data_IF_529204390725
#
_entry.id   IF_529204390725
#
_cell.length_a   1.000
_cell.length_b   1.000
_cell.length_c   1.000
_cell.angle_alpha   90.00
_cell.angle_beta   90.00
_cell.angle_gamma   90.00
#
_symmetry.space_group_name_H-M   'P 1'
#
loop_
_entity.id
_entity.type
_entity.pdbx_description
1 polymer ?
#
# COMPACT_ATOMS: atom_id res chain seq x y z
N UNK A 1 17.69 -22.93 -6.80
CA UNK A 1 18.49 -22.15 -7.67
C UNK A 1 17.78 -20.76 -6.94
N UNK A 2 19.01 -19.86 -6.71
CA UNK A 2 18.96 -18.82 -5.84
C UNK A 2 18.13 -18.20 -7.21
N UNK A 3 16.96 -17.57 -6.46
CA UNK A 3 16.31 -16.92 -7.25
C UNK A 3 16.70 -15.33 -7.31
N UNK A 4 17.19 -14.47 -8.20
CA UNK A 4 17.82 -13.18 -8.00
C UNK A 4 16.82 -12.39 -7.94
N UNK A 5 16.44 -12.08 -7.14
CA UNK A 5 15.38 -10.54 -6.76
C UNK A 5 16.09 -9.29 -6.54
N UNK A 6 15.49 -8.22 -6.73
CA UNK A 6 15.78 -7.20 -6.72
C UNK A 6 15.16 -5.80 -5.55
N UNK A 7 15.46 -5.57 -4.80
CA UNK A 7 14.58 -4.13 -4.05
C UNK A 7 14.96 -3.01 -4.12
N UNK A 8 14.66 -2.23 -5.47
CA UNK A 8 14.83 -1.16 -5.80
C UNK A 8 14.36 0.19 -4.60
N UNK A 9 15.17 1.03 -4.66
CA UNK A 9 15.09 2.30 -3.24
C UNK A 9 15.14 1.49 -1.80
N UNK A 10 15.98 0.46 -1.75
CA UNK A 10 16.58 -0.03 -0.47
C UNK A 10 17.01 0.51 0.61
N UNK A 11 17.16 2.08 0.29
CA UNK A 11 18.30 3.02 1.01
C UNK A 11 17.33 3.68 1.34
N UNK A 12 15.78 3.74 1.41
CA UNK A 12 14.69 4.41 1.82
C UNK A 12 14.40 3.51 3.00
N UNK A 13 13.83 4.56 4.22
CA UNK A 13 13.10 4.02 5.41
C UNK A 13 12.42 2.56 4.57
N UNK A 14 11.40 2.56 4.32
CA UNK A 14 10.58 1.43 4.21
C UNK A 14 11.17 0.17 3.45
N UNK A 15 11.85 0.77 2.28
CA UNK A 15 13.20 -0.09 1.45
C UNK A 15 14.18 -0.99 2.44
N UNK A 16 14.72 0.18 3.61
CA UNK A 16 15.45 -0.85 4.38
C UNK A 16 14.89 -1.54 5.19
N UNK A 17 13.86 -1.63 5.57
CA UNK A 17 13.07 -2.88 6.86
C UNK A 17 12.69 -3.95 5.70
N UNK A 18 12.57 -3.52 4.53
CA UNK A 18 12.09 -5.13 3.59
C UNK A 18 13.61 -5.37 3.39
N UNK A 19 14.75 -4.68 3.35
CA UNK A 19 15.78 -5.44 3.25
C UNK A 19 16.07 -6.25 4.19
N UNK A 20 16.26 -5.31 5.21
CA UNK A 20 16.59 -6.28 6.87
C UNK A 20 15.78 -7.40 6.96
N UNK A 21 14.44 -7.30 6.60
CA UNK A 21 13.64 -9.00 7.02
C UNK A 21 13.89 -9.66 6.06
N UNK A 22 14.02 -9.25 5.04
CA UNK A 22 14.31 -10.42 3.58
C UNK A 22 15.85 -11.53 4.27
N UNK A 23 16.70 -10.23 4.96
CA UNK A 23 17.60 -11.03 5.39
C UNK A 23 17.85 -11.94 6.31
N UNK A 24 16.90 -11.50 7.11
CA UNK A 24 16.29 -12.44 8.71
C UNK A 24 15.98 -13.62 7.60
N UNK A 25 15.19 -13.65 6.83
CA UNK A 25 14.41 -14.47 6.33
C UNK A 25 15.12 -15.57 5.78
N UNK A 26 16.60 -15.83 5.29
CA UNK A 26 17.36 -16.32 4.66
C UNK A 26 17.76 -15.77 3.09
N UNK A 27 17.06 -14.70 2.82
CA UNK A 27 17.11 -14.21 1.01
C UNK A 27 18.41 -13.51 1.10
N UNK A 28 18.93 -13.13 0.35
CA UNK A 28 19.86 -11.74 -0.42
C UNK A 28 19.56 -11.10 -1.77
N UNK A 29 18.92 -10.52 -1.37
CA UNK A 29 18.23 -9.65 -3.00
C UNK A 29 19.00 -8.72 -3.02
N UNK A 30 19.52 -8.46 -4.23
CA UNK A 30 20.56 -7.66 -4.58
C UNK A 30 19.60 -6.22 -4.69
N UNK A 31 20.45 -5.47 -3.67
CA UNK A 31 19.92 -4.00 -3.11
C UNK A 31 20.02 -2.45 -4.23
N UNK A 32 18.85 -1.68 -5.10
CA UNK A 32 19.36 -0.60 -5.69
C UNK A 32 18.32 0.43 -5.28
N UNK A 33 19.43 1.23 -6.03
CA UNK A 33 18.85 3.18 -5.73
C UNK A 33 19.99 3.91 -6.20
N UNK A 34 19.45 5.08 -6.50
CA UNK A 34 20.10 6.01 -7.35
C UNK A 34 21.32 6.85 -6.40
N UNK A 35 21.08 6.71 -5.29
CA UNK A 35 22.49 7.22 -4.45
C UNK A 35 23.57 6.12 -3.89
N UNK A 36 24.27 6.15 -4.49
CA UNK A 36 25.77 5.46 -4.47
C UNK A 36 26.17 4.79 -2.85
N UNK A 37 26.59 6.19 -2.51
CA UNK A 37 27.22 6.55 -1.25
C UNK A 37 26.13 5.30 -0.09
N UNK A 38 24.77 5.39 0.03
CA UNK A 38 23.52 5.20 0.59
C UNK A 38 23.92 3.62 0.43
N UNK A 39 23.91 3.39 -0.67
CA UNK A 39 23.26 1.93 -1.36
C UNK A 39 24.61 1.13 -0.90
N UNK A 40 25.74 1.61 -0.97
CA UNK A 40 26.98 1.02 -0.91
C UNK A 40 27.19 0.88 0.91
N UNK A 41 26.63 1.69 1.95
CA UNK A 41 26.82 1.39 2.97
C UNK A 41 25.70 0.50 3.46
N UNK A 42 24.54 0.55 3.04
CA UNK A 42 23.94 -0.99 3.24
C UNK A 42 23.77 -1.94 2.76
N UNK A 43 24.55 -2.09 1.87
CA UNK A 43 25.20 -2.96 1.26
C UNK A 43 26.28 -4.22 2.18
N UNK A 44 27.28 -3.03 2.55
CA UNK A 44 28.50 -3.33 3.40
C UNK A 44 27.67 -3.77 5.06
N UNK A 45 26.35 -2.76 5.27
CA UNK A 45 25.49 -2.93 6.54
C UNK A 45 24.94 -4.40 6.64
N UNK A 46 23.94 -4.99 5.40
CA UNK A 46 23.34 -6.27 5.21
C UNK A 46 23.96 -7.45 4.88
N UNK A 47 25.61 -7.43 4.10
CA UNK A 47 26.03 -8.53 3.38
C UNK A 47 25.76 -8.51 1.88
N UNK A 48 25.19 -7.84 1.62
CA UNK A 48 24.26 -8.20 0.14
C UNK A 48 25.01 -7.40 -0.68
N UNK A 49 24.61 -7.61 -2.17
CA UNK A 49 25.03 -7.48 -3.54
C UNK A 49 24.12 -5.94 -3.83
N UNK A 50 24.88 -5.26 -4.67
CA UNK A 50 24.19 -3.70 -4.63
C UNK A 50 24.31 -3.66 -5.96
N UNK A 51 23.21 -2.52 -6.76
CA UNK A 51 23.38 -1.87 -7.80
C UNK A 51 23.27 -0.53 -7.68
N UNK A 52 23.36 0.09 -8.72
CA UNK A 52 23.41 1.45 -8.55
C UNK A 52 23.35 2.10 -9.99
N UNK A 53 21.44 2.58 -10.03
CA UNK A 53 21.04 3.26 -11.58
C UNK A 53 19.72 4.28 -11.09
N UNK A 54 19.56 5.30 -12.33
CA UNK A 54 18.43 5.93 -12.39
C UNK A 54 17.16 5.41 -12.79
N UNK A 55 16.16 5.70 -12.51
CA UNK A 55 14.45 5.26 -13.56
C UNK A 55 14.23 6.03 -14.13
N UNK A 56 15.05 7.14 -15.03
CA UNK A 56 14.58 7.62 -15.99
C UNK A 56 15.12 7.07 -17.35
N UNK A 57 15.54 6.23 -17.37
CA UNK A 57 15.52 5.18 -18.85
C UNK A 57 15.30 4.00 -18.59
N UNK A 58 14.66 3.61 -19.77
CA UNK A 58 13.65 2.36 -19.66
C UNK A 58 14.87 1.44 -19.86
N UNK A 59 15.43 1.76 -20.88
CA UNK A 59 16.84 1.17 -21.47
C UNK A 59 17.87 0.18 -20.23
N UNK A 60 18.22 1.34 -19.70
CA UNK A 60 19.07 1.30 -18.30
C UNK A 60 18.33 0.51 -17.41
N UNK A 61 17.50 0.38 -16.51
CA UNK A 61 16.76 -0.39 -15.92
C UNK A 61 16.68 -1.39 -16.87
N UNK A 62 16.03 -1.82 -18.01
CA UNK A 62 16.20 -2.84 -18.46
C UNK A 62 17.15 -3.83 -18.35
N UNK A 63 18.74 -3.38 -18.90
CA UNK A 63 19.97 -3.47 -18.99
C UNK A 63 20.16 -4.11 -17.09
N UNK A 64 19.76 -3.05 -16.70
CA UNK A 64 20.12 -3.81 -14.69
C UNK A 64 19.47 -4.66 -14.16
N UNK A 65 18.33 -5.03 -14.84
CA UNK A 65 17.28 -6.08 -14.69
C UNK A 65 16.80 -7.41 -15.12
N UNK A 66 17.85 -7.54 -16.18
CA UNK A 66 17.92 -8.45 -17.37
C UNK A 66 18.17 -9.92 -16.49
N UNK A 67 18.81 -10.11 -15.83
CA UNK A 67 19.04 -11.56 -14.98
C UNK A 67 18.08 -11.64 -13.65
N UNK A 68 17.06 -10.37 -13.61
CA UNK A 68 16.28 -10.54 -12.70
C UNK A 68 15.15 -11.43 -12.55
N UNK A 69 14.65 -12.44 -11.44
CA UNK A 69 13.60 -13.12 -11.84
C UNK A 69 12.33 -11.98 -11.16
N UNK A 70 12.26 -11.39 -10.45
CA UNK A 70 11.75 -10.30 -9.74
C UNK A 70 11.96 -9.01 -9.25
N UNK A 71 11.40 -7.72 -9.58
CA UNK A 71 11.59 -6.60 -8.79
C UNK A 71 10.82 -6.10 -8.27
N UNK A 72 11.43 -5.69 -6.94
CA UNK A 72 10.39 -4.93 -5.96
C UNK A 72 10.29 -3.47 -5.35
N UNK A 73 10.18 -2.17 -6.30
CA UNK A 73 10.11 -1.44 -6.15
C UNK A 73 9.71 -0.50 -4.80
N UNK A 74 10.44 0.09 -3.89
CA UNK A 74 10.28 0.72 -2.76
C UNK A 74 10.42 2.08 -2.93
N UNK A 75 10.51 2.80 -3.94
CA UNK A 75 11.28 3.90 -4.35
C UNK A 75 9.82 5.09 -4.94
N UNK A 76 8.97 5.75 -4.11
CA UNK A 76 7.97 6.82 -4.28
C UNK A 76 8.40 7.59 -4.75
N UNK A 77 7.83 8.81 -4.98
CA UNK A 77 6.90 8.68 -5.40
C UNK A 77 6.43 7.77 -6.73
N UNK A 78 5.55 6.78 -6.68
CA UNK A 78 5.31 5.56 -7.42
C UNK A 78 4.68 6.55 -9.01
N UNK A 79 4.15 7.33 -8.96
CA UNK A 79 3.63 7.79 -10.12
C UNK A 79 4.29 8.39 -11.21
N UNK A 80 5.84 8.69 -10.41
CA UNK A 80 6.85 8.75 -11.50
C UNK A 80 8.42 7.74 -11.56
N UNK A 81 8.14 6.65 -10.72
CA UNK A 81 9.00 5.54 -11.06
C UNK A 81 8.46 4.12 -11.56
N UNK A 82 6.54 4.04 -10.78
CA UNK A 82 6.49 2.49 -11.54
C UNK A 82 5.88 2.48 -12.76
N UNK A 83 6.24 3.11 -13.94
CA UNK A 83 5.48 3.52 -14.55
C UNK A 83 7.43 2.65 -15.86
N UNK A 84 8.62 3.35 -15.53
CA UNK A 84 9.48 2.96 -16.37
C UNK A 84 9.76 1.64 -16.31
N UNK A 85 9.96 1.47 -14.59
CA UNK A 85 10.22 -0.07 -13.87
C UNK A 85 9.55 -1.15 -14.69
N UNK A 86 7.91 -0.76 -14.91
CA UNK A 86 6.88 -1.69 -15.25
C UNK A 86 7.18 -2.09 -16.64
N UNK A 87 7.73 -0.94 -17.57
CA UNK A 87 8.00 -1.00 -19.11
C UNK A 87 8.85 -1.98 -19.22
N UNK A 88 10.13 -1.72 -17.99
CA UNK A 88 11.61 -2.81 -18.44
C UNK A 88 11.21 -3.94 -17.54
N UNK A 89 10.17 -4.20 -17.15
CA UNK A 89 9.84 -5.48 -16.56
C UNK A 89 9.15 -6.30 -17.52
N UNK A 90 8.29 -5.78 -18.07
CA UNK A 90 7.63 -6.45 -19.72
C UNK A 90 8.95 -6.69 -20.44
N UNK A 91 9.78 -5.78 -20.96
CA UNK A 91 10.72 -6.32 -21.90
C UNK A 91 11.96 -7.25 -21.62
N UNK A 92 11.94 -7.35 -20.23
CA UNK A 92 12.82 -8.33 -19.47
C UNK A 92 12.20 -9.99 -19.01
N UNK A 93 11.32 -9.91 -19.43
CA UNK A 93 10.22 -10.79 -18.68
C UNK A 93 10.53 -11.07 -17.05
N UNK A 94 10.55 -10.13 -16.25
CA UNK A 94 10.93 -10.08 -14.65
C UNK A 94 9.02 -9.72 -14.25
N UNK A 95 9.14 -10.29 -13.09
CA UNK A 95 7.68 -9.75 -12.19
C UNK A 95 8.60 -8.42 -11.59
N UNK A 96 7.26 -8.18 -11.42
CA UNK A 96 7.06 -6.82 -10.89
C UNK A 96 6.09 -6.32 -9.51
N UNK A 97 6.88 -6.25 -8.44
CA UNK A 97 6.08 -5.75 -6.90
C UNK A 97 6.44 -4.41 -6.65
N UNK A 98 5.06 -3.54 -6.54
CA UNK A 98 5.89 -2.28 -5.63
C UNK A 98 4.82 -1.90 -3.99
N UNK A 99 5.10 -0.81 -3.39
CA UNK A 99 4.17 -0.81 -1.68
C UNK A 99 3.60 0.57 -2.23
N UNK A 100 2.94 0.65 -3.18
CA UNK A 100 2.15 2.00 -3.56
C UNK A 100 0.56 1.65 -2.84
N UNK A 101 0.15 3.35 -2.66
CA UNK A 101 -0.85 3.36 -2.31
C UNK A 101 -1.53 4.53 -2.98
N UNK A 102 -1.02 4.57 -4.51
CA UNK A 102 -1.43 5.66 -5.69
C UNK A 102 -2.63 5.05 -6.33
N UNK A 103 -3.77 5.13 -6.51
CA UNK A 103 -4.59 5.19 -7.36
C UNK A 103 -4.55 5.08 -8.71
N UNK A 104 -3.83 6.09 -8.99
CA UNK A 104 -3.32 6.24 -10.69
C UNK A 104 -2.31 5.37 -10.99
N UNK A 105 -1.71 4.67 -9.88
CA UNK A 105 -0.45 3.95 -10.34
C UNK A 105 -1.18 2.63 -10.40
N UNK A 106 -2.01 2.50 -9.60
CA UNK A 106 -2.94 1.12 -9.48
C UNK A 106 -3.76 0.94 -11.10
N UNK A 107 -4.44 2.07 -11.76
CA UNK A 107 -5.10 2.25 -13.19
C UNK A 107 -4.03 1.84 -14.01
N UNK A 108 -3.21 2.63 -13.95
CA UNK A 108 -2.02 2.51 -15.23
C UNK A 108 -1.60 1.03 -15.11
N UNK A 109 -0.86 0.31 -14.12
CA UNK A 109 -0.54 -1.05 -13.85
C UNK A 109 -1.38 -2.40 -14.84
N UNK A 110 -3.14 -1.82 -13.78
CA UNK A 110 -3.51 -2.64 -14.39
C UNK A 110 -4.20 -3.02 -16.00
N UNK A 111 -3.33 -1.54 -16.54
CA UNK A 111 -3.76 -1.54 -18.24
C UNK A 111 -2.58 -2.34 -19.13
N UNK A 112 -1.61 -2.71 -18.37
CA UNK A 112 -0.84 -3.61 -18.58
C UNK A 112 -1.30 -5.26 -18.54
N UNK A 113 -2.38 -5.43 -18.56
CA UNK A 113 -3.09 -7.14 -17.92
C UNK A 113 -2.58 -7.80 -19.07
N UNK A 114 -2.98 -7.33 -19.93
CA UNK A 114 -3.24 -8.05 -21.43
C UNK A 114 -1.71 -8.62 -21.72
N UNK A 115 -0.56 -7.64 -21.50
CA UNK A 115 1.02 -7.64 -21.64
C UNK A 115 1.85 -8.51 -20.70
N UNK A 116 1.09 -8.17 -20.03
CA UNK A 116 1.73 -9.08 -18.55
C UNK A 116 1.26 -10.64 -18.37
N UNK A 117 0.12 -11.10 -18.68
CA UNK A 117 -0.50 -12.19 -19.21
C UNK A 117 0.83 -13.08 -20.69
N UNK A 118 0.41 -12.48 -21.24
CA UNK A 118 0.90 -12.64 -22.71
C UNK A 118 2.29 -13.03 -21.87
N UNK A 119 3.10 -12.39 -21.65
CA UNK A 119 4.75 -12.46 -21.49
C UNK A 119 5.09 -13.45 -19.90
N UNK A 120 3.44 -14.13 -19.49
CA UNK A 120 3.44 -14.73 -18.43
C UNK A 120 4.09 -14.16 -17.01
N UNK A 121 4.19 -12.98 -16.54
CA UNK A 121 4.65 -12.64 -15.43
C UNK A 121 3.35 -11.83 -14.59
N UNK A 122 3.86 -11.46 -13.17
CA UNK A 122 3.10 -10.52 -12.62
C UNK A 122 3.25 -9.38 -12.15
N UNK A 123 2.41 -8.20 -12.27
CA UNK A 123 2.86 -6.96 -12.56
C UNK A 123 1.79 -6.73 -10.96
N UNK A 124 2.15 -6.98 -9.59
CA UNK A 124 1.11 -6.60 -8.18
C UNK A 124 1.37 -5.25 -7.74
N UNK A 125 0.93 -4.67 -7.79
CA UNK A 125 1.30 -3.11 -6.91
C UNK A 125 0.55 -3.15 -5.30
N UNK A 126 1.09 -2.98 -4.89
CA UNK A 126 0.22 -2.41 -2.94
C UNK A 126 0.62 -3.98 -2.54
N UNK A 127 1.61 -4.20 -2.70
CA UNK A 127 2.28 -5.67 -1.51
C UNK A 127 2.92 -4.87 -0.24
N UNK A 128 2.17 -3.84 0.61
CA UNK A 128 2.43 -3.41 1.61
C UNK A 128 1.09 -3.18 2.41
N UNK A 129 0.80 -2.54 3.63
CA UNK A 129 0.04 -2.27 4.53
C UNK A 129 -1.43 -1.31 3.74
N UNK A 130 -0.96 -0.53 2.80
CA UNK A 130 -1.46 0.27 1.88
C UNK A 130 -2.31 -0.64 1.43
N UNK A 131 -2.75 -1.60 1.29
CA UNK A 131 -3.80 -2.52 -0.35
C UNK A 131 -3.67 -3.81 1.18
N UNK A 132 -2.84 -5.09 1.24
CA UNK A 132 -2.77 -5.96 1.74
C UNK A 132 -4.26 -6.46 2.45
N UNK A 133 -4.19 -5.45 3.55
CA UNK A 133 -4.80 -6.04 4.39
C UNK A 133 -6.43 -5.79 3.86
N UNK A 134 -6.51 -4.55 3.69
CA UNK A 134 -8.00 -3.86 3.38
C UNK A 134 -8.44 -4.85 2.04
N UNK A 135 -7.49 -5.09 0.85
CA UNK A 135 -8.30 -5.94 -0.12
C UNK A 135 -7.96 -7.44 0.04
N UNK A 136 -7.33 -7.74 1.36
CA UNK A 136 -7.91 -9.36 1.38
C UNK A 136 -9.11 -9.63 2.37
N UNK A 137 -9.29 -8.07 3.47
CA UNK A 137 -10.51 -8.09 4.04
C UNK A 137 -11.74 -8.19 3.03
N UNK A 138 -11.43 -7.14 2.06
CA UNK A 138 -12.55 -6.55 0.84
C UNK A 138 -12.85 -8.04 0.04
N UNK A 139 -11.92 -8.70 -0.61
CA UNK A 139 -12.58 -9.87 -0.89
C UNK A 139 -13.14 -10.74 -0.14
N UNK A 140 -12.58 -11.08 1.14
CA UNK A 140 -13.29 -12.11 2.46
C UNK A 140 -14.64 -11.63 2.12
N UNK A 141 -15.09 -10.48 2.66
CA UNK A 141 -17.02 -9.75 3.03
C UNK A 141 -17.20 -10.12 1.18
N UNK A 142 -16.67 -9.93 0.45
CA UNK A 142 -17.61 -9.79 -0.83
C UNK A 142 -17.77 -11.55 -1.09
N UNK A 143 -17.15 -12.17 -1.01
CA UNK A 143 -17.41 -13.43 -1.02
C UNK A 143 -18.25 -14.05 -0.67
N UNK A 144 -18.32 -13.14 0.44
CA UNK A 144 -20.01 -13.96 2.05
C UNK A 144 -20.75 -13.60 1.27
N UNK A 145 -21.03 -12.04 0.48
CA UNK A 145 -22.01 -11.58 -0.25
C UNK A 145 -21.76 -11.38 -2.03
N UNK A 146 -22.05 -12.00 -2.35
CA UNK A 146 -21.62 -11.87 -3.62
C UNK A 146 -22.78 -10.91 -4.45
N UNK A 147 -24.07 -10.64 -3.96
CA UNK A 147 -24.56 -9.58 -4.52
C UNK A 147 -24.51 -8.00 -3.90
N UNK A 148 -23.13 -7.94 -3.20
CA UNK A 148 -22.38 -6.77 -2.73
C UNK A 148 -22.51 -5.66 -3.38
N UNK A 149 -23.55 -4.13 -3.64
CA UNK A 149 -23.61 -3.58 -4.17
C UNK A 149 -22.50 -2.06 -3.73
N UNK A 150 -22.16 -2.29 -2.40
CA UNK A 150 -21.62 -0.93 -1.76
C UNK A 150 -20.65 -1.72 -0.21
N UNK A 151 -19.53 -1.45 -0.62
CA UNK A 151 -18.33 -1.87 0.13
C UNK A 151 -17.48 -0.27 0.64
N UNK A 152 -17.55 -0.23 2.13
CA UNK A 152 -16.73 0.88 2.83
C UNK A 152 -16.05 -0.13 3.75
N UNK A 153 -14.42 0.74 3.15
CA UNK A 153 -13.20 0.03 3.72
C UNK A 153 -12.74 1.13 4.91
N UNK A 154 -12.29 0.46 6.39
CA UNK A 154 -11.48 1.35 6.97
C UNK A 154 -10.49 0.94 7.62
N UNK A 155 -9.79 2.35 7.88
CA UNK A 155 -8.38 1.66 8.35
C UNK A 155 -7.87 2.59 9.96
N UNK A 156 -7.22 1.95 10.96
CA UNK A 156 -6.90 2.94 12.34
C UNK A 156 -5.23 2.43 11.91
N UNK A 157 -4.63 3.27 12.39
CA UNK A 157 -2.97 2.98 12.86
C UNK A 157 -2.90 3.87 13.83
N UNK A 158 -2.26 3.19 14.92
CA UNK A 158 -1.94 3.79 15.91
C UNK A 158 -0.23 3.72 15.73
N UNK A 159 0.09 4.05 14.79
CA UNK A 159 2.21 4.57 15.07
C UNK A 159 1.69 5.98 14.53
N UNK A 160 3.23 6.88 13.85
CA UNK A 160 3.42 7.66 13.23
C UNK A 160 3.52 7.22 12.12
N UNK A 161 3.97 8.37 11.27
CA UNK A 161 3.53 8.36 9.45
C UNK A 161 4.93 8.42 9.14
N UNK A 162 5.61 8.32 7.90
CA UNK A 162 7.01 8.29 7.64
C UNK A 162 6.62 9.79 6.46
N UNK A 163 7.86 10.23 6.38
CA UNK A 163 8.16 11.25 5.63
C UNK A 163 7.63 11.11 4.07
N UNK A 164 7.56 9.43 3.44
CA UNK A 164 6.88 9.12 2.25
C UNK A 164 5.62 9.06 2.39
N UNK A 165 4.57 9.25 3.72
CA UNK A 165 3.33 8.88 3.54
C UNK A 165 2.64 10.11 4.18
N UNK A 166 3.49 11.23 4.99
CA UNK A 166 3.16 12.45 4.50
C UNK A 166 3.06 13.47 2.73
N UNK A 167 4.18 13.05 2.21
CA UNK A 167 4.33 13.46 0.58
C UNK A 167 3.18 12.92 0.31
N UNK A 168 2.75 12.05 0.47
CA UNK A 168 1.51 11.41 -0.23
C UNK A 168 0.28 11.46 0.46
N UNK A 169 0.18 12.08 1.44
CA UNK A 169 -1.14 13.00 1.74
C UNK A 169 -1.04 14.37 1.71
N UNK A 170 0.39 15.16 1.57
CA UNK A 170 0.25 16.58 0.53
C UNK A 170 -0.46 16.58 -1.10
N UNK A 171 0.02 15.65 -1.74
CA UNK A 171 -0.95 14.98 -3.08
C UNK A 171 -2.34 15.05 -2.71
N UNK A 172 -2.71 14.48 -2.30
CA UNK A 172 -4.29 14.12 -1.90
C UNK A 172 -4.69 15.53 -1.66
N UNK A 173 -4.30 15.99 -0.65
CA UNK A 173 -4.49 17.54 -0.41
C UNK A 173 -4.68 18.41 -1.83
N UNK A 174 -3.83 18.16 -2.96
CA UNK A 174 -3.79 19.20 -3.93
C UNK A 174 -4.88 18.36 -4.88
N UNK A 175 -5.08 17.37 -5.18
CA UNK A 175 -5.99 16.43 -6.07
C UNK A 175 -7.28 16.74 -5.88
N UNK A 176 -7.59 16.18 -4.33
CA UNK A 176 -9.29 16.44 -3.71
C UNK A 176 -9.15 15.09 -3.31
N UNK A 177 -10.68 14.88 -2.56
CA UNK A 177 -10.93 13.25 -2.32
C UNK A 177 -11.62 13.03 -3.49
N UNK A 178 -11.76 10.98 -4.04
CA UNK A 178 -12.42 10.27 -4.87
C UNK A 178 -13.01 9.68 -3.82
N UNK A 179 -14.13 9.34 -4.62
CA UNK A 179 -14.85 7.80 -4.07
C UNK A 179 -14.91 7.00 -5.51
N UNK A 180 -15.60 5.56 -5.14
CA UNK A 180 -16.02 4.96 -6.59
C UNK A 180 -17.57 5.11 -6.54
N UNK A 181 -18.14 5.07 -7.20
CA UNK A 181 -19.50 5.11 -7.78
C UNK A 181 -19.75 4.83 -9.35
N UNK A 182 -21.09 3.58 -9.11
CA UNK A 182 -21.28 2.63 -10.55
C UNK A 182 -20.18 1.84 -10.94
N UNK A 183 -18.65 1.91 -10.71
CA UNK A 183 -17.60 1.42 -11.22
C UNK A 183 -16.85 2.58 -11.59
N UNK A 184 -16.98 3.57 -11.10
CA UNK A 184 -16.10 4.95 -11.86
C UNK A 184 -15.57 5.60 -10.48
N UNK A 185 -13.71 6.23 -10.88
CA UNK A 185 -13.73 6.95 -9.68
C UNK A 185 -14.48 8.48 -10.22
N UNK A 186 -14.99 9.24 -8.97
CA UNK A 186 -15.58 10.39 -9.03
C UNK A 186 -15.04 11.25 -8.20
N UNK A 187 -14.67 12.39 -8.21
CA UNK A 187 -14.61 13.51 -7.33
C UNK A 187 -15.33 13.36 -5.53
N UNK A 188 -14.57 13.59 -4.86
CA UNK A 188 -15.42 13.81 -3.87
C UNK A 188 -15.02 15.07 -2.86
N UNK A 189 -15.29 15.38 -2.39
CA UNK A 189 -14.75 16.65 -1.45
C UNK A 189 -14.62 16.02 -0.21
N UNK A 190 -12.82 16.29 0.45
CA UNK A 190 -12.26 15.92 1.75
C UNK A 190 -13.08 16.97 2.31
N UNK A 191 -13.24 16.39 3.81
CA UNK A 191 -14.08 16.72 4.77
C UNK A 191 -15.70 16.63 4.72
N UNK A 192 -15.79 16.08 4.03
CA UNK A 192 -17.78 16.13 3.63
C UNK A 192 -18.29 14.90 4.35
N UNK A 193 -17.78 14.17 3.77
CA UNK A 193 -18.06 12.71 4.08
C UNK A 193 -17.44 12.26 5.46
N UNK A 194 -17.93 11.67 6.55
CA UNK A 194 -17.40 11.26 7.71
C UNK A 194 -18.53 9.96 8.05
N UNK A 195 -17.77 9.14 8.92
CA UNK A 195 -18.76 7.80 10.01
C UNK A 195 -17.64 7.57 10.84
N UNK A 196 -18.83 6.92 11.82
CA UNK A 196 -17.88 6.69 12.95
C UNK A 196 -17.80 4.88 12.49
N UNK A 197 -16.70 4.14 12.90
CA UNK A 197 -16.29 3.03 12.74
C UNK A 197 -16.41 2.03 13.95
N UNK A 198 -16.09 0.95 14.31
CA UNK A 198 -16.17 0.10 14.98
C UNK A 198 -14.66 -0.15 14.88
N UNK A 199 -13.90 -0.35 15.39
CA UNK A 199 -12.82 -1.30 15.46
C UNK A 199 -12.33 -1.94 16.91
N UNK A 200 -11.56 -3.02 17.64
CA UNK A 200 -11.34 -3.39 18.29
C UNK A 200 -11.26 -2.74 19.96
N UNK A 201 -10.84 -1.61 19.73
CA UNK A 201 -11.29 -0.68 21.40
C UNK A 201 -11.89 0.43 21.13
N UNK A 202 -13.09 0.31 20.13
CA UNK A 202 -14.15 1.31 20.36
C UNK A 202 -14.26 2.01 19.22
N UNK A 203 -14.70 3.11 19.01
CA UNK A 203 -15.71 3.61 18.08
C UNK A 203 -14.64 4.54 17.58
N UNK A 204 -14.53 4.77 16.46
CA UNK A 204 -13.38 6.05 15.91
C UNK A 204 -14.22 6.83 15.01
N UNK A 205 -13.74 8.53 14.99
CA UNK A 205 -14.36 9.33 14.11
C UNK A 205 -13.31 8.80 12.99
N UNK A 206 -14.11 8.64 11.52
CA UNK A 206 -13.13 8.58 10.55
C UNK A 206 -14.11 9.90 9.53
N UNK A 207 -12.55 9.81 8.53
CA UNK A 207 -13.21 10.55 7.77
C UNK A 207 -12.52 10.12 5.96
N UNK A 208 -14.00 10.04 5.04
CA UNK A 208 -13.62 9.64 4.09
C UNK A 208 -12.17 9.87 3.22
N UNK A 209 -11.59 9.44 2.59
CA UNK A 209 -10.12 9.73 2.34
C UNK A 209 -9.64 8.92 0.69
N UNK A 210 -9.00 9.55 -0.20
CA UNK A 210 -8.64 8.77 -1.77
C UNK A 210 -8.09 7.73 -1.62
N UNK A 211 -8.34 6.49 -1.15
CA UNK A 211 -6.74 5.50 -0.76
C UNK A 211 -7.27 4.52 -1.57
N UNK A 212 -5.61 3.66 -1.86
CA UNK A 212 -5.59 2.41 -2.69
C UNK A 212 -6.51 1.76 -3.53
N UNK A 213 -7.60 1.28 -2.06
CA UNK A 213 -8.16 0.54 -2.56
C UNK A 213 -9.72 1.14 -3.20
N UNK A 214 -9.84 2.57 -3.48
CA UNK A 214 -10.90 2.95 -4.87
C UNK A 214 -10.79 1.91 -5.79
N UNK A 215 -9.43 1.62 -6.14
CA UNK A 215 -8.79 0.67 -7.49
C UNK A 215 -8.62 -0.12 -7.34
N UNK A 216 -7.89 -0.87 -6.46
CA UNK A 216 -7.77 -2.55 -5.78
C UNK A 216 -8.76 -2.83 -5.59
N UNK A 217 -9.60 -2.77 -4.48
CA UNK A 217 -10.85 -3.38 -4.06
C UNK A 217 -12.18 -3.55 -5.33
N UNK A 218 -12.17 -2.98 -6.08
CA UNK A 218 -12.82 -3.00 -6.96
C UNK A 218 -12.46 -4.12 -8.71
N UNK A 219 -11.32 -3.76 -8.46
CA UNK A 219 -10.94 -5.06 -8.92
C UNK A 219 -10.25 -6.47 -8.77
N UNK A 220 -10.28 -6.48 -6.96
CA UNK A 220 -11.18 -7.82 -6.61
C UNK A 220 -12.21 -8.29 -6.34
N UNK A 221 -12.83 -7.25 -6.33
CA UNK A 221 -14.57 -7.99 -6.19
C UNK A 221 -15.44 -7.57 -6.98
N UNK A 222 -14.90 -6.46 -7.60
CA UNK A 222 -16.15 -5.58 -8.65
C UNK A 222 -17.46 -4.69 -8.56
N UNK A 223 -17.71 -4.57 -6.77
CA UNK A 223 -18.55 -3.69 -6.09
C UNK A 223 -18.36 -2.67 -6.99
N UNK A 224 -19.27 -2.08 -7.09
CA UNK A 224 -19.22 -1.00 -8.50
C UNK A 224 -19.71 0.24 -7.20
N UNK A 225 -19.25 0.29 -6.13
CA UNK A 225 -19.82 1.78 -4.85
C UNK A 225 -18.73 1.44 -3.73
N UNK A 226 -17.61 1.91 -4.06
CA UNK A 226 -16.71 2.22 -2.40
C UNK A 226 -16.36 3.05 -2.39
N UNK A 227 -16.43 3.35 -1.12
CA UNK A 227 -15.60 4.67 -0.11
C UNK A 227 -14.99 4.01 0.70
N UNK A 228 -13.28 4.76 0.86
CA UNK A 228 -12.38 4.33 1.55
C UNK A 228 -12.58 5.45 2.80
N UNK A 229 -12.25 5.01 4.47
CA UNK A 229 -12.19 5.93 5.69
C UNK A 229 -11.19 5.55 6.25
N UNK A 230 -10.07 7.22 6.90
CA UNK A 230 -9.14 6.45 7.78
C UNK A 230 -9.66 7.29 9.14
N UNK A 231 -9.25 6.36 10.11
CA UNK A 231 -9.61 6.64 12.06
C UNK A 231 -8.91 8.14 12.02
N UNK A 232 -9.53 9.42 12.56
CA UNK A 232 -8.42 10.44 12.78
C UNK A 232 -8.73 11.24 14.16
N UNK A 233 -8.42 11.81 14.50
CA UNK A 233 -8.57 12.25 15.71
C UNK A 233 -9.85 13.55 15.64
N UNK A 234 -10.76 13.78 15.96
CA UNK A 234 -11.65 15.10 15.76
C UNK A 234 -11.25 16.26 15.38
N UNK A 235 -10.60 16.30 16.05
CA UNK A 235 -9.55 18.07 15.43
C UNK A 235 -9.32 17.91 14.20
N UNK A 236 -8.66 17.42 13.65
CA UNK A 236 -8.03 17.06 12.05
C UNK A 236 -9.68 16.77 11.20
N UNK A 237 -10.30 15.95 11.66
CA UNK A 237 -11.87 15.84 11.06
C UNK A 237 -12.09 17.62 10.33
N UNK A 238 -12.18 17.98 11.86
CA UNK A 238 -12.77 19.48 11.86
C UNK A 238 -12.11 20.48 10.84
N UNK A 239 -10.82 19.96 11.50
CA UNK A 239 -10.19 20.72 10.76
C UNK A 239 -9.90 20.49 8.93
N UNK A 240 -9.85 19.59 8.28
CA UNK A 240 -10.12 18.83 7.14
C UNK A 240 -11.61 19.51 6.16
N UNK A 241 -12.70 19.65 6.92
CA UNK A 241 -13.97 20.23 6.92
C UNK A 241 -13.99 21.72 6.72
N UNK A 242 -13.32 22.56 7.49
CA UNK A 242 -13.33 23.81 7.37
C UNK A 242 -12.49 24.59 6.59
N UNK A 243 -11.22 23.96 6.28
CA UNK A 243 -10.32 24.50 5.75
C UNK A 243 -10.00 23.80 3.90
N UNK A 244 -10.39 22.56 3.85
CA UNK A 244 -10.46 21.73 3.07
C UNK A 244 -10.24 22.59 1.11
N UNK A 245 -11.25 23.49 1.11
CA UNK A 245 -11.14 24.25 -0.49
C UNK A 245 -9.95 24.76 -0.45
N UNK A 246 -9.50 25.54 0.43
CA UNK A 246 -8.57 26.80 0.80
C UNK A 246 -7.50 25.99 0.78
N UNK A 247 -7.22 24.79 1.64
CA UNK A 247 -6.22 23.81 1.39
C UNK A 247 -5.32 23.01 0.36
N UNK A 248 -6.46 23.06 -0.43
CA UNK A 248 -6.85 22.51 -1.91
C UNK A 248 -6.00 23.29 -3.27
N UNK A 249 -6.69 24.82 -3.19
CA UNK A 249 -5.88 26.00 -3.81
C UNK A 249 -4.69 25.89 -3.47
N UNK A 250 -4.24 26.53 -2.06
CA UNK A 250 -2.76 26.64 -1.73
C UNK A 250 -2.28 25.50 -1.91
N UNK A 251 -2.56 23.93 -2.21
CA UNK A 251 -1.78 22.73 -2.39
C UNK A 251 -1.61 22.28 -4.11
N UNK A 252 -2.48 23.27 -4.92
CA UNK A 252 -2.41 23.31 -6.19
C UNK A 252 -1.27 23.81 -6.51
N UNK A 253 -0.60 25.55 -6.51
CA UNK A 253 0.76 25.97 -5.97
C UNK A 253 1.38 24.82 -6.24
N UNK A 254 2.79 24.98 -7.05
CA UNK A 254 3.37 23.99 -7.32
C UNK A 254 4.94 24.27 -6.38
N UNK A 255 5.25 25.42 -5.73
CA UNK A 255 6.04 26.26 -5.00
C UNK A 255 5.36 25.51 -3.51
N UNK A 256 4.06 25.97 -2.99
CA UNK A 256 3.99 25.37 -1.54
C UNK A 256 3.89 24.27 -1.69
N UNK A 257 3.25 23.34 -2.82
CA UNK A 257 3.56 22.01 -2.39
C UNK A 257 5.22 21.84 -2.51
N UNK A 258 6.01 21.70 -2.88
CA UNK A 258 7.51 21.40 -3.00
C UNK A 258 8.04 21.52 -1.51
N UNK A 259 7.68 23.01 -0.55
CA UNK A 259 8.11 23.39 0.34
C UNK A 259 7.71 22.76 1.03
N UNK A 260 6.23 22.38 1.13
CA UNK A 260 5.80 21.41 1.78
C UNK A 260 6.54 19.89 2.32
N UNK A 261 6.78 19.19 0.71
CA UNK A 261 7.26 17.79 0.82
C UNK A 261 8.72 18.02 1.31
N UNK A 262 9.35 19.08 0.60
CA UNK A 262 10.81 19.40 1.88
C UNK A 262 10.67 19.19 3.28
N UNK A 263 10.04 19.94 3.86
CA UNK A 263 10.12 20.12 5.19
C UNK A 263 9.11 18.89 5.42
N UNK A 264 8.06 18.60 5.21
CA UNK A 264 8.44 16.61 5.23
C UNK A 264 9.17 15.45 5.57
N UNK A 265 10.55 15.78 4.43
CA UNK A 265 11.57 15.44 4.03
C UNK A 265 12.69 15.56 5.18
N UNK A 266 12.52 16.50 5.88
CA UNK A 266 13.56 16.66 6.61
C UNK A 266 13.01 16.67 7.97
N UNK A 267 11.75 17.18 8.55
CA UNK A 267 11.16 16.76 9.74
C UNK A 267 10.36 15.13 10.41
N UNK A 268 9.97 14.75 9.28
CA UNK A 268 9.25 14.03 9.45
C UNK A 268 10.04 12.40 9.62
N UNK A 269 10.04 11.76 10.46
CA UNK A 269 10.83 10.31 11.02
C UNK A 269 9.60 9.48 10.89
N UNK A 270 10.16 8.06 10.42
CA UNK A 270 9.02 7.27 10.35
C UNK A 270 9.16 6.48 11.97
N UNK A 271 8.39 5.83 12.67
CA UNK A 271 8.06 4.94 13.84
C UNK A 271 9.30 4.72 13.85
N UNK A 272 10.26 4.79 14.98
CA UNK A 272 11.33 4.20 16.25
C UNK A 272 11.06 2.24 16.42
N UNK A 273 11.84 1.84 16.40
CA UNK A 273 11.94 0.39 16.67
C UNK A 273 10.67 0.17 18.03
N UNK A 274 10.71 0.40 18.77
CA UNK A 274 9.84 0.59 20.11
C UNK A 274 8.80 0.61 19.77
N UNK A 275 8.16 1.82 19.01
CA UNK A 275 7.02 2.09 18.09
C UNK A 275 6.40 1.24 17.58
N UNK A 276 7.59 0.53 16.45
CA UNK A 276 7.33 -0.26 15.61
C UNK A 276 6.43 -2.32 16.30
N UNK A 277 7.56 -2.28 17.15
CA UNK A 277 7.08 -3.71 18.27
C UNK A 277 5.58 -3.50 19.11
N UNK A 278 5.26 -2.14 19.70
CA UNK A 278 4.17 -2.25 20.53
C UNK A 278 2.92 -2.27 19.80
N UNK A 279 2.98 -1.07 18.53
CA UNK A 279 1.99 -0.39 18.42
C UNK A 279 1.24 -1.19 16.86
N UNK A 280 0.06 -1.37 17.16
CA UNK A 280 -0.72 -2.14 16.21
C UNK A 280 -1.88 -1.47 15.20
N UNK A 281 -2.02 -1.99 13.88
CA UNK A 281 -2.66 -0.79 13.16
C UNK A 281 -4.13 -2.26 12.42
N UNK A 282 -5.44 -1.66 12.48
CA UNK A 282 -6.98 -2.35 12.06
C UNK A 282 -7.06 -1.83 10.85
N UNK A 283 -7.36 -2.80 10.10
CA UNK A 283 -9.15 -2.75 9.27
C UNK A 283 -10.03 -3.09 9.53
N UNK A 284 -10.87 -2.63 8.55
CA UNK A 284 -12.34 -2.41 8.52
C UNK A 284 -13.19 -2.95 7.00
N UNK A 285 -13.92 -3.91 6.83
CA UNK A 285 -14.78 -3.77 5.70
C UNK A 285 -15.90 -4.23 5.87
N UNK A 286 -16.87 -3.81 5.03
CA UNK A 286 -18.51 -3.75 5.63
C UNK A 286 -18.86 -3.78 3.36
N UNK A 287 -19.33 -5.05 3.16
CA UNK A 287 -20.07 -5.02 2.14
C UNK A 287 -21.59 -5.53 2.45
N UNK A 288 -22.16 -4.87 1.59
CA UNK A 288 -24.07 -4.61 1.38
C UNK A 288 -24.35 -4.17 0.39
N UNK A 289 -25.44 -4.74 -0.01
CA UNK A 289 -26.84 -4.76 -1.28
C UNK A 289 -27.52 -3.61 -0.65
N UNK A 290 -28.12 -3.34 -0.01
CA UNK A 290 -29.24 -2.42 1.14
C UNK A 290 -29.98 -3.32 1.84
N UNK A 291 -30.29 -4.79 1.68
CA UNK A 291 -31.39 -5.04 2.79
C UNK A 291 -30.37 -6.59 3.75
N UNK A 292 -29.02 -6.74 2.80
CA UNK A 292 -28.03 -7.40 4.11
C UNK A 292 -26.70 -7.06 3.75
N UNK A 293 -25.76 -7.07 4.85
CA UNK A 293 -24.36 -6.72 5.29
C UNK A 293 -23.73 -7.42 5.86
N UNK A 294 -22.48 -7.89 5.29
CA UNK A 294 -21.61 -8.69 6.19
C UNK A 294 -20.62 -7.91 6.29
N UNK A 295 -19.80 -7.67 7.37
CA UNK A 295 -18.60 -6.66 7.84
C UNK A 295 -17.31 -7.87 8.86
N UNK A 296 -16.09 -7.33 8.79
CA UNK A 296 -15.16 -7.90 8.95
C UNK A 296 -13.90 -7.09 9.39
N UNK A 297 -12.95 -7.77 10.26
CA UNK A 297 -11.78 -6.55 10.96
C UNK A 297 -10.24 -7.44 10.84
N UNK A 298 -9.55 -6.98 10.43
CA UNK A 298 -8.25 -7.10 11.08
C UNK A 298 -7.63 -6.17 11.99
N UNK A 299 -6.50 -7.22 12.70
CA UNK A 299 -6.05 -6.87 13.92
C UNK A 299 -4.42 -7.17 13.59
N UNK A 300 -3.35 -6.45 13.80
CA UNK A 300 -2.73 -6.57 12.65
C UNK A 300 -1.12 -6.02 13.26
N UNK A 301 -0.07 -6.29 13.56
CA UNK A 301 1.27 -5.22 13.42
C UNK A 301 1.25 -4.22 13.01
N UNK A 302 2.12 -3.28 13.50
CA UNK A 302 2.63 -1.97 13.27
C UNK A 302 2.67 -1.80 11.29
N UNK A 303 2.19 -0.96 10.98
CA UNK A 303 1.76 -0.67 9.98
C UNK A 303 3.26 -1.27 8.66
N UNK A 304 4.64 -0.66 8.88
CA UNK A 304 6.08 -0.57 8.54
C UNK A 304 6.29 -1.81 8.58
N UNK A 305 6.39 -2.67 9.67
CA UNK A 305 6.94 -4.15 9.92
C UNK A 305 5.62 -4.59 9.26
N UNK A 306 4.11 -4.87 9.26
CA UNK A 306 3.58 -5.40 8.32
C UNK A 306 3.97 -5.17 6.59
N UNK A 307 4.21 -4.03 6.61
CA UNK A 307 4.58 -4.02 4.87
C UNK A 307 6.38 -4.64 4.48
N UNK A 308 6.46 -4.49 5.79
CA UNK A 308 8.52 -5.32 5.35
C UNK A 308 7.88 -7.13 5.33
N UNK A 309 6.52 -7.48 6.21
CA UNK A 309 6.83 -9.11 6.29
C UNK A 309 6.42 -8.96 5.04
N UNK A 310 4.79 -8.39 4.86
CA UNK A 310 4.13 -8.79 3.89
C UNK A 310 4.48 -8.82 2.33
N UNK A 311 5.66 -7.54 1.88
CA UNK A 311 6.22 -7.72 1.09
C UNK A 311 7.26 -9.06 0.65
N UNK A 312 7.98 -9.39 1.60
CA UNK A 312 8.74 -10.38 1.15
C UNK A 312 8.51 -11.42 1.56
N UNK A 313 7.03 -11.78 1.94
CA UNK A 313 6.02 -13.09 1.58
C UNK A 313 5.56 -12.93 0.59
N UNK A 314 5.20 -11.49 -0.47
CA UNK A 314 4.79 -11.76 -2.01
C UNK A 314 5.94 -12.21 -2.65
N UNK A 315 6.58 -11.42 -2.37
CA UNK A 315 8.18 -12.45 -3.63
C UNK A 315 8.40 -13.27 -3.18
N UNK A 316 8.25 -14.13 -1.78
CA UNK A 316 8.29 -15.57 -1.91
C UNK A 316 7.38 -16.19 -2.66
N UNK A 317 5.66 -15.83 -2.54
CA UNK A 317 4.73 -16.49 -3.09
C UNK A 317 4.54 -16.31 -4.85
N UNK A 318 4.85 -15.10 -5.18
CA UNK A 318 5.01 -14.78 -6.64
C UNK A 318 6.01 -15.73 -7.33
N UNK A 319 7.46 -15.73 -6.80
CA UNK A 319 8.16 -16.81 -7.50
C UNK A 319 8.12 -18.20 -7.41
N UNK A 320 7.17 -19.06 -6.60
CA UNK A 320 6.89 -19.83 -6.11
C UNK A 320 5.74 -20.08 -6.77
N UNK A 321 4.99 -19.54 -7.19
CA UNK A 321 3.03 -19.79 -8.07
C UNK A 321 3.25 -19.16 -9.49
N UNK A 322 4.55 -18.70 -9.59
CA UNK A 322 4.12 -17.99 -10.84
C UNK A 322 3.05 -16.78 -11.46
N UNK A 323 2.49 -16.43 -11.39
CA UNK A 323 1.08 -15.93 -11.01
C UNK A 323 1.39 -14.96 -12.61
N UNK A 324 0.60 -14.56 -13.27
CA UNK A 324 0.14 -14.10 -14.85
C UNK A 324 -0.77 -13.29 -14.94
N UNK A 325 0.23 -11.60 -15.16
CA UNK A 325 -1.24 -10.83 -15.40
C UNK A 325 -1.23 -9.55 -14.52
N UNK A 326 -1.72 -8.36 -14.36
CA UNK A 326 -1.68 -7.00 -13.51
C UNK A 326 -3.03 -7.44 -12.30
N UNK A 327 -2.56 -8.01 -11.41
CA UNK A 327 -3.30 -8.16 -10.06
C UNK A 327 -3.17 -7.38 -8.97
N UNK A 328 -4.33 -7.84 -7.96
CA UNK A 328 -4.54 -7.11 -6.85
C UNK A 328 -3.63 -8.08 -5.60
N UNK A 329 -3.28 -7.86 -4.55
CA UNK A 329 -2.46 -9.21 -3.57
C UNK A 329 -3.51 -10.33 -3.44
N UNK A 330 -4.82 -9.75 -3.18
CA UNK A 330 -6.07 -10.81 -3.14
C UNK A 330 -6.04 -11.65 -3.95
N UNK A 331 -6.47 -11.14 -5.62
CA UNK A 331 -5.98 -11.44 -6.80
C UNK A 331 -4.92 -12.89 -6.91
N UNK A 332 -3.98 -12.36 -6.76
CA UNK A 332 -2.81 -12.71 -6.66
C UNK A 332 -2.37 -14.34 -5.59
N UNK A 333 -2.81 -14.06 -4.44
CA UNK A 333 -2.38 -15.07 -3.21
C UNK A 333 -3.89 -15.26 -2.62
N UNK A 334 -4.69 -14.81 -3.02
CA UNK A 334 -6.16 -15.03 -2.18
C UNK A 334 -6.11 -14.10 -0.81
N UNK A 335 -7.48 -14.51 -0.32
CA UNK A 335 -8.18 -13.72 0.66
C UNK A 335 -7.61 -14.10 1.70
N UNK A 336 -6.25 -14.98 2.12
CA UNK A 336 -5.75 -15.59 3.34
C UNK A 336 -4.68 -15.08 3.55
N UNK A 337 -3.71 -14.32 2.80
CA UNK A 337 -2.66 -14.32 2.50
C UNK A 337 -2.09 -13.41 3.85
N UNK A 338 -2.86 -12.63 4.09
CA UNK A 338 -2.54 -11.46 5.00
C UNK A 338 -2.67 -12.15 6.55
N UNK A 339 -3.08 -13.37 6.45
CA UNK A 339 -3.23 -14.05 7.84
C UNK A 339 -2.09 -14.86 8.20
N UNK A 340 -0.98 -15.19 7.04
CA UNK A 340 0.39 -15.64 7.17
C UNK A 340 1.54 -14.27 7.63
N UNK A 341 1.11 -13.27 7.70
CA UNK A 341 1.49 -12.38 8.46
C UNK A 341 1.38 -12.36 9.74
N UNK A 342 2.85 -12.75 10.87
CA UNK A 342 2.53 -12.50 11.95
C UNK A 342 1.88 -11.97 12.90
N UNK A 343 1.56 -12.54 13.50
CA UNK A 343 0.62 -11.61 14.74
C UNK A 343 -0.45 -10.87 14.55
N UNK A 344 -1.14 -11.45 12.85
CA UNK A 344 -2.41 -11.10 11.93
C UNK A 344 -3.72 -11.68 12.86
N UNK A 345 -4.71 -11.23 12.67
CA UNK A 345 -6.09 -12.24 12.94
C UNK A 345 -7.24 -11.10 12.26
N UNK A 346 -7.98 -12.42 11.44
CA UNK A 346 -9.28 -11.52 11.05
C UNK A 346 -10.59 -12.22 12.06
N UNK A 347 -11.22 -10.86 12.05
CA UNK A 347 -12.36 -11.01 13.26
C UNK A 347 -14.17 -10.76 12.41
N UNK A 348 -14.65 -12.01 12.39
CA UNK A 348 -16.40 -12.09 12.05
C UNK A 348 -17.25 -10.72 13.17
N UNK A 349 -16.92 -10.53 14.52
CA UNK A 349 -17.38 -9.96 15.24
C UNK A 349 -16.50 -9.65 16.15
N UNK A 350 -17.13 -8.36 16.80
CA UNK A 350 -16.38 -7.54 18.09
C UNK A 350 -16.99 -8.03 19.23
N UNK A 351 -16.63 -8.49 20.34
CA UNK A 351 -17.39 -8.75 21.41
C UNK A 351 -16.92 -7.44 22.15
N UNK A 352 -18.24 -7.21 23.11
CA UNK A 352 -18.34 -6.22 23.70
C UNK A 352 -16.62 -5.81 24.87
N UNK A 353 -16.45 -6.95 25.15
CA UNK A 353 -15.45 -7.22 26.45
C UNK A 353 -13.84 -7.11 26.01
N UNK A 354 -13.45 -7.12 25.11
CA UNK A 354 -12.47 -7.55 24.33
C UNK A 354 -11.60 -6.14 24.60
N UNK A 355 -12.20 -5.17 25.21
CA UNK A 355 -11.50 -3.78 25.66
C UNK A 355 -11.60 -3.48 26.79
N UNK A 356 -11.63 -4.73 27.96
CA UNK A 356 -11.25 -4.64 29.52
C UNK A 356 -10.15 -4.92 29.99
N UNK A 357 -9.76 -5.62 29.15
CA UNK A 357 -8.09 -6.75 29.58
C UNK A 357 -7.55 -5.68 29.09
N UNK A 358 -6.91 -4.50 28.55
CA UNK A 358 -5.77 -3.64 28.19
C UNK A 358 -5.49 -2.46 28.88
N UNK A 359 -6.22 -2.31 29.87
CA UNK A 359 -5.83 -0.87 30.68
C UNK A 359 -5.53 -1.07 31.81
#
# INVERSE_FOLDING_TARGET
MANDWMIYGANGYTGKLIAEHAKARGHNPVIAGRNQRKIEQLALELQLDYMVFDLSDVNIIAEAIADMSLVLLAAGPYMHTSDPVVKACLATHTHYLDITGEIDVFERVFSYDDVARKNRIALISGVGFDVVPTDCLAKYVADQLPSATHLDIGIASLSGVSAGTTKTAIEWASTGGKVRRNGMLQPHPIGTDTKQLRFMHGYYDALAIPWGDLATAYHTTRIPNITTYMALPPSAIKMAGRGSRIMQVMMQNHMIKSIAKGLAGAFVKGPDATQRKTARSYAYAKASNGSHSVEAWLDTIEAYQFTAEASVLAVEQTLERQPAGALTPALAFGKDFVLDINSTRRLDTLDVGDWESLV
#
